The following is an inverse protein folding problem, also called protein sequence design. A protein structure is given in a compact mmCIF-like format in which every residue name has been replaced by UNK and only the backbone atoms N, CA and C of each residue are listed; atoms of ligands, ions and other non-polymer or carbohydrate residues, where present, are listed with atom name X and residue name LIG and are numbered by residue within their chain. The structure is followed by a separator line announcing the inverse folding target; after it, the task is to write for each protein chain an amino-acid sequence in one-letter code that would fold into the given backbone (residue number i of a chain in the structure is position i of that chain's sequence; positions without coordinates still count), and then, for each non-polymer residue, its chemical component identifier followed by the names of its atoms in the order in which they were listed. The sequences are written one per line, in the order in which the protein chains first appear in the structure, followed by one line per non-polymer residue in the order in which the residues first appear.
data_IF_229659855250
#
_entry.id   IF_229659855250
#
_cell.length_a   1.000
_cell.length_b   1.000
_cell.length_c   1.000
_cell.angle_alpha   90.00
_cell.angle_beta   90.00
_cell.angle_gamma   90.00
#
_symmetry.space_group_name_H-M   'P 1'
#
loop_
_entity.id
_entity.type
_entity.pdbx_description
1 polymer ?
#
# COMPACT_ATOMS: atom_id res chain seq x y z
N UNK A 1 10.65 -11.60 -14.04
CA UNK A 1 10.46 -10.88 -12.62
C UNK A 1 12.05 -10.82 -12.05
N UNK A 2 12.22 -9.19 -11.81
CA UNK A 2 13.63 -8.84 -11.25
C UNK A 2 13.41 -9.24 -9.44
N UNK A 3 12.55 -10.18 -8.74
CA UNK A 3 12.65 -10.47 -6.93
C UNK A 3 13.83 -11.03 -7.15
N UNK A 4 14.83 -10.34 -6.17
CA UNK A 4 16.27 -11.24 -5.60
C UNK A 4 15.91 -10.64 -4.12
N UNK A 5 15.55 -10.03 -3.32
CA UNK A 5 15.50 -9.67 -1.81
C UNK A 5 14.49 -9.24 -1.22
N UNK A 6 14.16 -9.43 -0.17
CA UNK A 6 13.08 -9.17 0.47
C UNK A 6 12.08 -7.98 0.39
N UNK A 7 12.55 -6.93 0.20
CA UNK A 7 12.55 -6.02 0.15
C UNK A 7 11.67 -5.88 -1.55
N UNK A 8 12.60 -6.23 -2.57
CA UNK A 8 11.64 -6.66 -3.87
C UNK A 8 10.64 -7.46 -3.44
N UNK A 9 10.24 -8.26 -2.99
CA UNK A 9 9.31 -8.65 -2.15
C UNK A 9 7.87 -8.42 -1.27
N UNK A 10 8.84 -7.42 -0.79
CA UNK A 10 7.87 -6.64 -0.13
C UNK A 10 6.72 -5.36 -0.43
N UNK A 11 7.61 -5.09 -1.56
CA UNK A 11 6.93 -4.02 -2.87
C UNK A 11 5.99 -5.08 -3.63
N UNK A 12 6.07 -6.38 -3.48
CA UNK A 12 4.57 -6.67 -4.05
C UNK A 12 2.85 -6.67 -3.64
N UNK A 13 2.05 -6.64 -4.38
CA UNK A 13 0.31 -7.11 -3.91
C UNK A 13 0.88 -8.49 -3.70
N UNK A 14 -0.28 -9.10 -2.89
CA UNK A 14 -0.48 -10.38 -2.74
C UNK A 14 -1.10 -11.49 -4.14
N UNK A 15 -2.17 -10.76 -5.12
CA UNK A 15 -2.53 -10.93 -6.32
C UNK A 15 -1.24 -11.62 -7.32
N UNK A 16 -0.29 -9.66 -7.36
CA UNK A 16 1.38 -10.16 -8.01
C UNK A 16 1.77 -11.29 -7.87
N UNK A 17 2.07 -11.55 -6.46
CA UNK A 17 2.78 -12.63 -5.75
C UNK A 17 2.02 -13.90 -6.39
N UNK A 18 0.81 -14.15 -6.52
CA UNK A 18 0.16 -15.12 -6.90
C UNK A 18 0.29 -15.66 -8.30
N UNK A 19 0.39 -14.43 -9.22
CA UNK A 19 0.34 -14.88 -10.62
C UNK A 19 2.00 -14.94 -10.60
N UNK A 20 3.09 -14.36 -10.12
CA UNK A 20 4.76 -14.73 -9.94
C UNK A 20 4.76 -16.20 -9.52
N UNK A 21 4.45 -16.84 -8.43
CA UNK A 21 4.40 -17.93 -7.99
C UNK A 21 3.36 -18.88 -8.01
N UNK A 22 2.94 -19.53 -8.77
CA UNK A 22 1.43 -20.40 -8.92
C UNK A 22 1.73 -21.88 -8.52
N UNK A 23 2.16 -21.53 -7.14
CA UNK A 23 2.30 -22.87 -6.33
C UNK A 23 1.02 -23.47 -5.72
N UNK A 24 0.77 -24.89 -6.30
CA UNK A 24 -0.64 -25.53 -5.64
C UNK A 24 -0.72 -25.31 -4.24
N UNK A 25 -1.55 -24.75 -3.73
CA UNK A 25 -2.59 -24.36 -2.31
C UNK A 25 -1.69 -22.76 -2.05
N UNK A 26 -0.58 -22.16 -2.87
CA UNK A 26 -0.99 -20.82 -2.45
C UNK A 26 -2.22 -20.53 -2.60
N UNK A 27 -2.65 -19.48 -1.74
CA UNK A 27 -3.96 -18.71 -1.62
C UNK A 27 -3.46 -17.30 -1.20
N UNK A 28 -4.67 -16.25 -1.65
CA UNK A 28 -4.39 -15.17 -1.39
C UNK A 28 -4.16 -14.48 -0.48
N UNK A 29 -4.67 -14.74 0.53
CA UNK A 29 -4.58 -14.65 2.47
C UNK A 29 -3.17 -15.11 2.59
N UNK A 30 -2.73 -16.21 1.94
CA UNK A 30 -1.21 -16.63 2.14
C UNK A 30 -0.13 -15.72 1.53
N UNK A 31 -0.36 -15.37 0.48
CA UNK A 31 0.26 -14.55 -0.28
C UNK A 31 0.51 -12.93 0.19
N UNK A 32 -0.90 -12.77 1.24
CA UNK A 32 -0.89 -11.11 1.66
C UNK A 32 0.10 -11.44 3.21
N UNK A 33 -0.24 -12.45 3.97
CA UNK A 33 0.93 -12.29 4.87
C UNK A 33 2.27 -12.59 4.63
N UNK A 34 2.63 -12.92 3.88
CA UNK A 34 3.94 -13.48 3.17
C UNK A 34 4.38 -12.14 3.19
N UNK A 35 3.74 -10.91 2.22
CA UNK A 35 3.90 -9.86 1.90
C UNK A 35 3.74 -8.85 3.36
N UNK A 36 2.75 -8.96 4.48
CA UNK A 36 3.40 -8.50 5.26
C UNK A 36 3.99 -8.61 6.55
N UNK A 37 4.70 -10.27 6.16
CA UNK A 37 6.08 -10.47 6.80
C UNK A 37 7.43 -10.35 6.31
N UNK A 38 6.78 -9.92 5.11
CA UNK A 38 8.34 -8.74 4.02
C UNK A 38 8.55 -7.89 4.67
N UNK A 39 7.44 -6.98 4.89
CA UNK A 39 7.11 -5.28 4.84
C UNK A 39 7.95 -5.47 7.15
N UNK A 40 7.51 -6.38 7.59
CA UNK A 40 7.84 -6.20 9.09
C UNK A 40 9.52 -5.74 9.54
N UNK A 41 10.33 -5.73 8.65
CA UNK A 41 11.53 -5.45 8.80
C UNK A 41 11.78 -3.90 8.60
N UNK A 42 10.85 -3.05 8.13
CA UNK A 42 10.83 -1.82 7.60
C UNK A 42 10.52 -1.19 9.21
N UNK A 43 9.41 -1.99 9.95
CA UNK A 43 9.39 -1.30 11.55
C UNK A 43 10.15 -2.17 12.64
N UNK A 44 11.04 -2.93 11.87
CA UNK A 44 12.30 -3.60 13.35
C UNK A 44 13.58 -2.26 13.20
N UNK A 45 13.80 -1.22 12.31
CA UNK A 45 15.23 -0.18 12.01
C UNK A 45 14.30 0.35 13.23
N UNK A 46 13.16 0.97 13.09
CA UNK A 46 12.63 2.25 13.87
C UNK A 46 12.70 1.78 15.23
N UNK A 47 12.98 0.70 16.04
CA UNK A 47 12.96 0.62 17.37
C UNK A 47 14.38 0.84 18.00
N UNK A 48 15.60 0.57 17.18
CA UNK A 48 16.75 0.07 16.55
C UNK A 48 17.69 2.12 16.49
N UNK A 49 16.71 2.15 15.66
CA UNK A 49 17.38 3.69 15.07
C UNK A 49 17.20 4.69 16.16
N UNK A 50 17.30 4.47 17.36
CA UNK A 50 17.78 5.85 18.68
C UNK A 50 19.56 5.68 18.47
N UNK A 51 19.95 6.61 17.35
CA UNK A 51 21.07 6.77 17.27
C UNK A 51 21.66 6.42 15.46
N UNK A 52 21.43 7.31 14.58
CA UNK A 52 22.93 7.77 13.70
C UNK A 52 21.89 8.34 12.79
N UNK A 53 21.39 9.36 12.31
CA UNK A 53 21.89 10.34 11.45
C UNK A 53 20.47 10.90 9.87
N UNK A 54 20.06 11.54 9.66
CA UNK A 54 19.62 12.26 8.69
C UNK A 54 20.51 12.05 7.02
N UNK A 55 19.77 11.52 6.06
CA UNK A 55 19.42 12.47 4.90
C UNK A 55 18.60 11.05 3.82
N UNK A 56 17.77 11.68 3.08
CA UNK A 56 17.02 12.88 2.46
C UNK A 56 16.39 12.26 1.23
N UNK A 57 15.01 13.12 1.12
CA UNK A 57 14.73 12.83 -0.42
C UNK A 57 12.73 12.57 -0.52
N UNK A 58 12.05 13.62 -0.53
CA UNK A 58 11.34 13.93 -1.12
C UNK A 58 10.75 13.61 -2.22
N UNK A 59 9.78 12.85 -2.46
CA UNK A 59 8.80 13.30 -4.42
C UNK A 59 7.98 13.03 -4.01
N UNK A 60 7.38 14.25 -4.90
CA UNK A 60 6.11 14.91 -4.84
C UNK A 60 4.97 14.19 -5.04
N UNK A 61 3.65 13.97 -4.47
CA UNK A 61 1.98 13.89 -5.33
C UNK A 61 1.55 14.29 -4.75
N UNK A 62 1.71 15.37 -5.39
CA UNK A 62 0.25 16.39 -5.53
C UNK A 62 -1.10 15.76 -5.87
N UNK A 63 -2.67 16.57 -5.48
CA UNK A 63 -3.34 16.29 -6.02
C UNK A 63 -4.28 15.29 -5.18
N UNK A 64 -5.18 15.27 -4.62
CA UNK A 64 -6.34 15.65 -4.39
C UNK A 64 -7.36 15.94 -2.88
N UNK A 65 -7.10 17.57 -2.57
CA UNK A 65 -8.07 18.39 -1.27
C UNK A 65 -9.49 18.38 -2.26
N UNK A 66 -10.39 17.92 -1.46
CA UNK A 66 -11.74 17.66 -1.55
C UNK A 66 -12.51 17.49 -0.39
N UNK A 67 -13.54 18.65 -0.70
CA UNK A 67 -13.81 18.62 0.72
C UNK A 67 -13.63 20.32 0.99
N UNK A 68 -14.47 21.10 1.31
CA UNK A 68 -16.25 21.06 1.23
C UNK A 68 -16.51 21.91 1.19
N UNK A 69 -17.98 22.35 0.93
CA UNK A 69 -19.30 21.68 1.13
C UNK A 69 -20.17 23.43 0.72
N UNK A 70 -21.24 23.25 0.57
CA UNK A 70 -22.00 24.21 1.30
C UNK A 70 -23.21 23.64 0.58
N UNK A 71 -24.58 23.30 1.31
CA UNK A 71 -26.00 22.27 1.15
C UNK A 71 -27.12 23.01 0.90
N UNK A 72 -28.07 22.29 0.14
CA UNK A 72 -29.19 22.74 0.40
C UNK A 72 -29.92 21.56 -0.63
N UNK A 73 -31.10 20.58 0.16
CA UNK A 73 -31.88 20.25 -0.24
C UNK A 73 -32.67 20.95 -1.61
N UNK A 74 -33.73 20.08 -2.38
CA UNK A 74 -34.77 20.27 -2.99
C UNK A 74 -35.16 20.07 -4.29
N UNK A 75 -35.57 18.68 -4.80
CA UNK A 75 -35.95 18.68 -6.16
C UNK A 75 -37.56 18.20 -5.46
N UNK A 76 -38.43 18.15 -6.18
CA UNK A 76 -39.21 17.31 -6.95
C UNK A 76 -39.98 17.41 -8.29
N UNK A 77 -39.56 17.38 -9.76
CA UNK A 77 -40.59 16.68 -10.50
C UNK A 77 -41.24 18.24 -11.27
N UNK A 78 -40.87 18.27 -12.03
CA UNK A 78 -42.27 19.31 -13.28
C UNK A 78 -43.28 17.89 -13.26
N UNK A 79 -44.48 18.84 -13.01
CA UNK A 79 -45.81 18.14 -13.20
C UNK A 79 -46.60 19.07 -14.13
N UNK A 80 -46.28 19.21 -15.71
CA UNK A 80 -47.40 19.27 -16.49
C UNK A 80 -47.10 18.97 -17.60
#
# INVERSE_FOLDING_TARGET
NAIKTRDDLADLAGDELLELVPAEGLTLDAANTIIMAARAHWFEDEETAEGVNEEAGEEAGAAATESAADAAAEEPAEKT
#
